data_IF_482274544810
#
_entry.id   IF_482274544810
#
_cell.length_a   1.000
_cell.length_b   1.000
_cell.length_c   1.000
_cell.angle_alpha   90.00
_cell.angle_beta   90.00
_cell.angle_gamma   90.00
#
_symmetry.space_group_name_H-M   'P 1'
#
loop_
_entity.id
_entity.type
_entity.pdbx_description
1 polymer ?
#
# COMPACT_ATOMS: atom_id res chain seq x y z
N UNK A 1 -33.05 -11.18 8.17
CA UNK A 1 -32.01 -11.38 9.02
C UNK A 1 -31.04 -10.53 9.02
N UNK A 2 -30.57 -9.48 7.68
CA UNK A 2 -29.56 -8.11 7.95
C UNK A 2 -30.61 -6.68 8.25
N UNK A 3 -32.05 -7.61 7.88
CA UNK A 3 -33.19 -6.24 8.14
C UNK A 3 -33.28 -6.61 9.67
N UNK A 4 -33.85 -7.79 10.44
CA UNK A 4 -33.69 -7.80 11.93
C UNK A 4 -32.97 -7.62 12.92
N UNK A 5 -31.57 -7.41 12.49
CA UNK A 5 -30.38 -6.88 13.29
C UNK A 5 -30.87 -5.26 12.79
N UNK A 6 -31.67 -4.07 12.17
CA UNK A 6 -31.61 -3.02 12.84
C UNK A 6 -31.34 -2.15 11.14
N UNK A 7 -30.99 -3.05 10.46
CA UNK A 7 -30.06 -2.40 9.20
C UNK A 7 -31.13 -2.31 7.96
N UNK A 8 -30.51 -1.42 7.18
CA UNK A 8 -31.41 -1.12 5.61
C UNK A 8 -30.66 -1.74 4.46
N UNK A 9 -31.09 -2.66 3.86
CA UNK A 9 -30.63 -3.84 3.40
C UNK A 9 -31.09 -3.02 1.90
N UNK A 10 -30.17 -2.38 0.79
CA UNK A 10 -30.44 -2.34 -0.53
C UNK A 10 -29.41 -3.23 -1.06
N UNK A 11 -30.59 -3.95 -2.25
CA UNK A 11 -30.36 -5.40 -3.15
C UNK A 11 -30.19 -4.88 -4.52
N UNK A 12 -28.90 -5.28 -4.92
CA UNK A 12 -28.59 -5.24 -6.80
C UNK A 12 -28.20 -6.65 -6.85
N UNK A 13 -29.14 -6.99 -8.50
CA UNK A 13 -28.56 -8.18 -9.28
C UNK A 13 -27.38 -8.37 -9.81
N UNK A 14 -26.76 -7.06 -10.09
CA UNK A 14 -25.58 -6.79 -10.46
C UNK A 14 -24.09 -5.69 -9.90
N UNK A 15 -22.97 -6.26 -10.00
CA UNK A 15 -22.31 -5.26 -9.05
C UNK A 15 -22.29 -3.89 -10.16
N UNK A 16 -22.65 -4.25 -11.40
CA UNK A 16 -22.43 -2.82 -11.76
C UNK A 16 -23.51 -1.69 -11.09
N UNK A 17 -24.61 -2.22 -10.77
CA UNK A 17 -25.19 -1.15 -10.27
C UNK A 17 -25.34 -1.05 -8.33
N UNK A 18 -24.42 -1.80 -8.18
CA UNK A 18 -24.05 -1.61 -6.78
C UNK A 18 -23.06 -0.57 -6.99
N UNK A 19 -22.29 -0.73 -7.65
CA UNK A 19 -21.23 0.31 -7.81
C UNK A 19 -21.61 1.51 -8.29
N UNK A 20 -22.45 1.97 -9.36
CA UNK A 20 -23.13 2.99 -9.72
C UNK A 20 -24.00 4.08 -9.08
N UNK A 21 -24.43 3.32 -7.75
CA UNK A 21 -24.84 3.77 -6.75
C UNK A 21 -24.23 4.09 -5.18
N UNK A 22 -23.07 3.44 -5.41
CA UNK A 22 -22.40 3.57 -3.90
C UNK A 22 -21.69 5.04 -3.49
N UNK A 23 -22.14 5.92 -4.27
CA UNK A 23 -21.93 7.42 -3.99
C UNK A 23 -22.86 8.05 -3.31
N UNK A 24 -24.11 7.75 -3.79
CA UNK A 24 -25.43 8.22 -3.50
C UNK A 24 -25.88 7.54 -1.94
N UNK A 25 -25.48 6.04 -1.87
CA UNK A 25 -25.99 5.30 -0.62
C UNK A 25 -25.25 5.51 0.43
N UNK A 26 -23.87 5.92 0.04
CA UNK A 26 -22.98 5.77 1.47
C UNK A 26 -23.12 4.68 2.49
N UNK A 27 -23.17 3.11 1.97
CA UNK A 27 -23.38 2.34 2.35
C UNK A 27 -22.37 1.71 3.61
N UNK A 28 -22.77 1.49 5.04
CA UNK A 28 -21.57 0.86 5.58
C UNK A 28 -20.59 -0.31 6.03
N UNK A 29 -21.35 -0.79 4.94
CA UNK A 29 -21.08 -2.22 4.33
C UNK A 29 -21.36 -2.90 3.04
N UNK A 30 -20.99 -3.33 2.69
CA UNK A 30 -20.94 -4.17 1.50
C UNK A 30 -21.16 -5.64 1.44
N UNK A 31 -21.83 -6.56 0.78
CA UNK A 31 -22.15 -8.10 0.95
C UNK A 31 -22.36 -8.17 -0.44
N UNK A 32 -21.15 -9.33 -0.96
CA UNK A 32 -20.88 -9.80 -2.44
C UNK A 32 -21.05 -11.25 -2.43
N UNK A 33 -22.19 -12.09 -2.82
CA UNK A 33 -22.46 -13.48 -2.64
C UNK A 33 -21.99 -13.90 -4.32
N UNK A 34 -21.92 -15.17 -4.38
CA UNK A 34 -21.85 -16.10 -5.80
C UNK A 34 -21.32 -15.63 -6.63
N UNK A 35 -20.21 -14.67 -6.76
CA UNK A 35 -18.81 -14.10 -8.08
C UNK A 35 -18.42 -15.15 -8.41
N UNK A 36 -18.35 -15.13 -9.64
CA UNK A 36 -16.77 -16.15 -10.38
C UNK A 36 -15.48 -14.94 -9.51
N UNK A 37 -14.56 -15.94 -9.95
CA UNK A 37 -13.43 -15.43 -9.37
C UNK A 37 -12.84 -13.84 -10.27
N UNK A 38 -13.18 -13.99 -11.41
CA UNK A 38 -12.44 -13.00 -12.00
C UNK A 38 -13.80 -11.52 -11.97
N UNK A 39 -14.77 -11.83 -11.42
CA UNK A 39 -15.73 -10.78 -11.67
C UNK A 39 -15.72 -10.56 -10.00
N UNK A 40 -15.59 -11.38 -8.99
CA UNK A 40 -15.17 -10.72 -7.82
C UNK A 40 -13.87 -10.10 -7.57
N UNK A 41 -13.06 -10.31 -8.47
CA UNK A 41 -11.83 -9.56 -8.18
C UNK A 41 -11.69 -7.93 -8.74
N UNK A 42 -12.53 -8.03 -9.93
CA UNK A 42 -13.02 -6.56 -10.88
C UNK A 42 -13.67 -6.10 -9.61
N UNK A 43 -14.90 -6.45 -9.07
CA UNK A 43 -15.28 -5.87 -7.96
C UNK A 43 -14.95 -5.10 -6.84
N UNK A 44 -14.21 -6.24 -6.18
CA UNK A 44 -12.98 -5.73 -5.37
C UNK A 44 -12.01 -4.02 -5.62
N UNK A 45 -11.31 -4.61 -6.60
CA UNK A 45 -10.69 -3.72 -7.56
C UNK A 45 -11.27 -2.36 -7.71
N UNK A 46 -12.57 -2.06 -8.04
CA UNK A 46 -13.78 -1.57 -8.32
C UNK A 46 -13.78 -0.50 -6.89
N UNK A 47 -14.31 -1.72 -5.72
CA UNK A 47 -14.92 -0.48 -4.39
C UNK A 47 -13.27 0.19 -4.25
N UNK A 48 -12.27 -0.45 -4.64
CA UNK A 48 -11.26 0.21 -3.95
C UNK A 48 -10.71 1.14 -4.34
N UNK A 49 -11.17 0.89 -5.63
CA UNK A 49 -10.58 2.86 -6.71
C UNK A 49 -11.88 3.75 -6.33
N UNK A 50 -12.77 3.77 -5.62
CA UNK A 50 -13.77 4.31 -5.48
C UNK A 50 -13.76 4.95 -4.13
N UNK A 51 -12.70 4.77 -2.98
CA UNK A 51 -11.97 5.07 -2.15
C UNK A 51 -12.62 5.45 -0.70
N UNK A 52 -14.05 4.59 -1.02
CA UNK A 52 -15.18 4.65 -0.46
C UNK A 52 -14.72 4.45 1.06
N UNK A 53 -14.00 3.30 1.55
CA UNK A 53 -13.71 2.85 2.44
C UNK A 53 -14.97 2.20 3.31
N UNK A 54 -15.10 1.25 2.52
CA UNK A 54 -16.51 0.83 2.59
C UNK A 54 -15.76 -0.79 2.60
N UNK A 55 -16.06 -1.35 4.09
CA UNK A 55 -15.79 -2.73 4.25
C UNK A 55 -16.91 -3.76 3.50
N UNK A 56 -16.35 -4.62 3.15
CA UNK A 56 -16.83 -5.65 2.60
C UNK A 56 -16.28 -7.45 2.60
N UNK A 57 -17.55 -7.52 2.66
CA UNK A 57 -18.15 -9.21 3.13
C UNK A 57 -18.26 -9.97 1.43
N UNK A 58 -17.37 -11.15 1.77
CA UNK A 58 -17.34 -11.92 0.50
C UNK A 58 -17.62 -13.46 0.66
N UNK A 59 -19.13 -13.99 0.16
CA UNK A 59 -19.70 -15.17 0.24
C UNK A 59 -19.32 -15.86 -1.03
N UNK A 60 -17.74 -16.57 -0.88
CA UNK A 60 -16.99 -17.63 -1.42
C UNK A 60 -16.62 -19.04 -1.16
N UNK A 61 -16.67 -20.59 -1.52
CA UNK A 61 -15.90 -21.31 -1.68
C UNK A 61 -14.71 -21.21 -2.83
N UNK A 62 -15.03 -20.34 -3.75
CA UNK A 62 -13.76 -20.30 -4.76
C UNK A 62 -12.25 -19.99 -4.10
N UNK A 63 -11.53 -21.37 -4.19
CA UNK A 63 -10.25 -21.31 -4.12
C UNK A 63 -9.18 -19.74 -4.62
N UNK A 64 -9.38 -19.46 -5.76
CA UNK A 64 -8.99 -18.26 -6.46
C UNK A 64 -9.16 -17.05 -5.59
N UNK A 65 -10.48 -16.80 -5.31
CA UNK A 65 -10.90 -15.43 -4.39
C UNK A 65 -10.48 -15.69 -3.27
N UNK A 66 -10.25 -16.70 -3.01
CA UNK A 66 -9.68 -16.90 -1.04
C UNK A 66 -8.01 -16.29 -1.65
N UNK A 67 -7.38 -16.99 -1.96
CA UNK A 67 -5.77 -17.02 -2.71
C UNK A 67 -5.77 -15.35 -3.25
N UNK A 68 -6.82 -14.89 -4.11
CA UNK A 68 -6.26 -13.66 -4.03
C UNK A 68 -6.55 -12.38 -2.96
N UNK A 69 -8.05 -12.55 -2.22
CA UNK A 69 -7.74 -11.82 -0.89
C UNK A 69 -6.59 -12.26 -0.10
N UNK A 70 -6.85 -13.57 0.30
CA UNK A 70 -5.21 -13.58 1.55
C UNK A 70 -4.31 -13.08 0.48
N UNK A 71 -3.28 -13.56 -0.53
CA UNK A 71 -2.21 -12.58 -0.91
C UNK A 71 -1.37 -11.43 -1.07
N UNK A 72 -3.38 -10.31 -1.47
CA UNK A 72 -3.26 -9.10 -1.56
C UNK A 72 -3.44 -8.36 0.01
N UNK A 73 -4.03 -9.03 0.75
CA UNK A 73 -4.35 -9.25 2.41
C UNK A 73 -5.04 -7.99 2.55
N UNK A 74 -6.17 -7.87 2.42
CA UNK A 74 -7.12 -6.44 2.29
C UNK A 74 -7.83 -6.57 3.54
N UNK A 75 -7.53 -5.51 4.32
CA UNK A 75 -8.04 -5.13 5.87
C UNK A 75 -9.45 -5.15 6.03
N UNK A 76 -10.08 -4.54 4.99
CA UNK A 76 -11.53 -4.48 4.87
C UNK A 76 -12.31 -5.62 3.93
N UNK A 77 -11.53 -6.47 4.01
CA UNK A 77 -12.52 -7.67 3.32
C UNK A 77 -12.47 -8.61 4.57
N UNK A 78 -13.93 -9.33 4.58
CA UNK A 78 -14.15 -10.62 4.94
C UNK A 78 -14.29 -11.71 3.96
N UNK A 79 -14.24 -12.73 3.76
CA UNK A 79 -14.23 -14.00 3.48
C UNK A 79 -15.18 -14.79 4.77
N UNK A 80 -16.23 -15.44 3.85
CA UNK A 80 -17.31 -16.14 4.58
C UNK A 80 -17.64 -17.26 3.51
N UNK A 81 -17.74 -18.69 3.62
CA UNK A 81 -18.03 -19.62 2.97
C UNK A 81 -19.71 -19.98 2.89
N UNK A 82 -20.02 -20.35 1.31
CA UNK A 82 -21.25 -20.45 1.07
C UNK A 82 -22.23 -21.17 1.73
N UNK A 83 -21.70 -22.23 3.03
CA UNK A 83 -22.48 -23.08 3.39
C UNK A 83 -22.35 -22.15 4.73
N UNK A 84 -21.73 -20.71 5.38
CA UNK A 84 -21.93 -20.30 6.43
C UNK A 84 -23.16 -20.15 6.95
N UNK A 85 -23.54 -20.54 8.33
CA UNK A 85 -24.82 -19.95 8.75
C UNK A 85 -25.09 -18.97 8.85
N UNK A 86 -26.36 -18.41 8.90
CA UNK A 86 -27.22 -17.24 9.53
C UNK A 86 -26.57 -16.85 10.28
N UNK A 87 -26.23 -17.24 11.63
CA UNK A 87 -25.75 -16.80 12.75
C UNK A 87 -23.99 -16.18 12.38
N UNK A 88 -23.69 -17.24 11.48
CA UNK A 88 -22.19 -16.99 11.29
C UNK A 88 -21.79 -15.45 10.37
N UNK A 89 -22.88 -14.92 9.57
CA UNK A 89 -22.72 -14.12 8.92
C UNK A 89 -23.33 -13.00 9.58
N UNK A 90 -24.23 -12.84 10.34
CA UNK A 90 -24.78 -11.73 11.35
C UNK A 90 -23.81 -11.60 12.16
N UNK A 91 -23.09 -12.42 13.00
CA UNK A 91 -21.90 -12.51 13.73
C UNK A 91 -20.88 -11.40 12.77
N UNK A 92 -20.49 -11.83 11.86
CA UNK A 92 -19.26 -11.18 11.03
C UNK A 92 -19.71 -10.36 10.43
N UNK A 93 -20.66 -9.66 10.16
CA UNK A 93 -21.43 -7.91 9.88
C UNK A 93 -21.52 -7.45 11.20
N UNK A 94 -21.84 -7.75 12.34
CA UNK A 94 -22.38 -7.06 12.86
C UNK A 94 -20.44 -6.70 13.53
N UNK A 95 -19.62 -7.97 14.17
CA UNK A 95 -18.23 -7.38 14.59
C UNK A 95 -17.58 -6.40 13.33
N UNK A 96 -17.77 -6.16 11.91
CA UNK A 96 -17.37 -5.33 10.81
C UNK A 96 -17.92 -3.87 11.09
N UNK A 97 -18.80 -3.97 11.18
CA UNK A 97 -19.67 -2.57 11.63
C UNK A 97 -18.94 -2.04 13.13
N UNK A 98 -19.04 -2.65 14.35
CA UNK A 98 -18.53 -2.67 15.28
C UNK A 98 -17.09 -1.87 14.94
N UNK A 99 -15.92 -2.51 14.56
CA UNK A 99 -14.68 -2.30 13.97
C UNK A 99 -14.93 -1.07 13.36
N UNK A 100 -16.07 -0.82 12.32
CA UNK A 100 -15.77 0.80 11.95
C UNK A 100 -16.42 1.54 12.98
N UNK A 101 -17.62 1.21 13.88
CA UNK A 101 -18.16 2.55 14.69
C UNK A 101 -17.09 3.06 15.67
N UNK A 102 -15.87 1.87 16.39
CA UNK A 102 -15.01 1.91 17.03
C UNK A 102 -13.75 3.00 16.79
N UNK A 103 -14.07 3.66 15.21
CA UNK A 103 -13.52 4.80 15.44
C UNK A 103 -11.77 4.80 14.96
N UNK A 104 -11.52 3.05 14.33
CA UNK A 104 -10.78 2.74 14.11
C UNK A 104 -10.75 3.17 12.33
N UNK A 105 -10.52 3.95 12.28
CA UNK A 105 -10.30 5.38 11.25
C UNK A 105 -10.26 4.63 9.78
N UNK A 106 -11.21 4.91 8.70
CA UNK A 106 -10.60 3.84 7.55
C UNK A 106 -9.46 4.14 7.07
N UNK A 107 -9.18 2.89 7.17
CA UNK A 107 -7.60 2.50 7.04
C UNK A 107 -7.37 3.27 5.65
N UNK A 108 -6.45 3.66 5.74
CA UNK A 108 -6.00 4.43 4.38
C UNK A 108 -5.99 3.50 3.17
N UNK A 109 -6.77 3.54 2.09
CA UNK A 109 -6.49 2.47 0.95
C UNK A 109 -5.27 1.80 0.90
N UNK A 110 -5.05 0.43 1.00
CA UNK A 110 -4.51 -0.73 0.81
C UNK A 110 -4.15 -0.57 -0.64
N UNK A 111 -2.88 0.44 -0.95
CA UNK A 111 -1.96 0.12 -2.59
C UNK A 111 -2.42 -1.58 -3.15
N UNK A 112 -3.10 -1.54 -4.02
CA UNK A 112 -2.92 -3.31 -5.04
C UNK A 112 -1.66 -3.19 -5.44
N UNK A 113 -0.74 -4.25 -5.26
CA UNK A 113 0.09 -5.08 -6.18
C UNK A 113 -0.57 -5.39 -7.06
N UNK A 114 -0.60 -5.32 -8.60
CA UNK A 114 -1.35 -5.79 -9.66
C UNK A 114 -0.30 -6.57 -9.99
N UNK A 115 -0.40 -8.14 -10.96
CA UNK A 115 0.77 -8.84 -11.11
C UNK A 115 0.71 -10.30 -10.64
N UNK A 116 0.73 -11.10 -11.39
CA UNK A 116 0.94 -12.49 -11.63
C UNK A 116 2.17 -13.32 -11.62
N UNK A 117 2.97 -12.13 -12.22
CA UNK A 117 4.40 -12.94 -12.67
C UNK A 117 5.26 -13.39 -11.23
N UNK A 118 6.26 -14.21 -11.59
CA UNK A 118 7.01 -15.42 -10.38
C UNK A 118 7.85 -13.90 -9.76
N UNK A 119 8.30 -12.87 -10.07
CA UNK A 119 8.78 -11.52 -9.61
C UNK A 119 8.13 -11.19 -8.73
N UNK A 120 6.74 -10.80 -9.00
CA UNK A 120 5.98 -9.91 -8.21
C UNK A 120 5.51 -10.61 -6.83
N UNK A 121 4.80 -11.93 -7.54
CA UNK A 121 4.95 -13.05 -6.38
C UNK A 121 5.47 -13.32 -5.59
N UNK A 122 7.30 -13.12 -5.78
CA UNK A 122 8.17 -12.95 -4.76
C UNK A 122 8.23 -12.12 -3.61
N UNK A 123 7.95 -11.01 -4.47
CA UNK A 123 8.05 -9.68 -3.73
C UNK A 123 6.76 -9.39 -2.92
N UNK A 124 5.61 -9.54 -3.38
CA UNK A 124 4.44 -9.84 -2.34
C UNK A 124 4.84 -10.32 -1.44
N UNK A 125 4.83 -12.03 -1.23
CA UNK A 125 5.43 -13.24 -0.07
C UNK A 125 6.56 -12.13 0.52
N UNK A 126 7.86 -11.79 -0.22
CA UNK A 126 8.85 -11.17 0.64
C UNK A 126 8.26 -9.73 1.64
N UNK A 127 7.52 -9.16 1.62
CA UNK A 127 6.85 -8.09 1.99
C UNK A 127 5.49 -8.89 3.20
N UNK A 128 5.09 -10.14 2.94
CA UNK A 128 4.65 -10.63 4.29
C UNK A 128 5.75 -10.80 5.46
N UNK A 129 6.69 -11.24 5.07
CA UNK A 129 7.64 -11.29 5.64
C UNK A 129 8.12 -10.76 6.73
N UNK A 130 7.87 -9.78 6.41
CA UNK A 130 8.11 -8.15 6.90
C UNK A 130 7.35 -7.34 7.90
N UNK A 131 6.08 -8.35 8.60
CA UNK A 131 5.69 -7.28 9.27
C UNK A 131 5.81 -7.19 10.41
N UNK A 132 6.79 -7.65 11.17
CA UNK A 132 7.58 -8.05 12.47
C UNK A 132 9.03 -6.95 12.42
N UNK A 133 9.21 -6.89 11.12
CA UNK A 133 10.20 -6.26 10.58
C UNK A 133 10.54 -4.92 10.92
N UNK A 134 11.36 -4.31 12.16
CA UNK A 134 11.68 -3.03 12.10
C UNK A 134 13.05 -1.79 11.31
N UNK A 135 13.48 -3.37 10.56
CA UNK A 135 14.71 -2.18 9.61
C UNK A 135 14.65 -1.77 9.00
N UNK A 136 15.19 -0.72 8.14
CA UNK A 136 15.15 -0.26 7.29
C UNK A 136 14.93 -1.26 5.39
N UNK A 137 13.79 -0.73 4.68
CA UNK A 137 13.64 -1.17 3.12
C UNK A 137 14.35 -0.29 2.76
N UNK A 138 14.77 -0.61 1.65
CA UNK A 138 15.27 -0.29 0.54
C UNK A 138 14.93 -0.82 -0.43
N UNK A 139 13.97 0.18 -1.78
CA UNK A 139 12.99 -0.43 -2.67
C UNK A 139 13.90 0.36 -4.40
N UNK A 140 14.74 -0.97 -4.97
CA UNK A 140 15.26 -0.22 -5.75
C UNK A 140 14.16 -0.77 -7.14
N UNK A 141 14.53 0.14 -8.27
CA UNK A 141 14.14 -0.29 -9.61
C UNK A 141 13.57 1.14 -10.43
N UNK A 142 13.64 0.70 -11.82
CA UNK A 142 13.64 2.28 -12.61
C UNK A 142 12.43 2.98 -12.67
N UNK A 143 11.99 4.37 -12.58
CA UNK A 143 11.01 5.51 -12.71
C UNK A 143 9.54 4.36 -13.14
N UNK A 144 8.48 4.70 -12.81
CA UNK A 144 7.25 4.27 -12.77
C UNK A 144 7.24 2.59 -12.68
N UNK A 145 8.32 2.42 -12.15
CA UNK A 145 7.77 0.45 -11.48
C UNK A 145 7.35 0.14 -10.40
N UNK A 146 6.34 1.49 -9.68
CA UNK A 146 5.62 1.30 -8.58
C UNK A 146 6.06 0.85 -7.03
N UNK A 147 7.28 2.44 -7.35
CA UNK A 147 8.56 1.62 -5.62
C UNK A 147 7.88 2.33 -4.58
N UNK A 148 6.92 3.75 -4.73
CA UNK A 148 6.21 4.47 -4.08
C UNK A 148 5.10 3.49 -3.14
N UNK A 149 3.93 2.58 -4.82
CA UNK A 149 2.95 2.01 -4.03
C UNK A 149 3.58 0.52 -3.20
N UNK A 150 4.94 0.09 -3.01
CA UNK A 150 5.15 -1.28 -2.70
C UNK A 150 5.63 -0.81 -1.44
N UNK A 151 6.26 0.56 -1.33
CA UNK A 151 6.22 1.05 0.06
C UNK A 151 5.42 1.50 1.42
N UNK A 152 4.01 1.56 0.39
CA UNK A 152 2.84 2.10 0.54
C UNK A 152 2.15 0.59 1.39
N UNK A 153 2.11 -0.47 0.87
CA UNK A 153 2.28 -1.48 1.02
C UNK A 153 2.59 -2.55 2.09
N UNK A 154 4.47 -2.04 2.05
CA UNK A 154 4.91 -2.48 3.16
C UNK A 154 4.35 -1.46 4.74
N UNK A 155 3.94 -0.58 4.35
CA UNK A 155 3.64 0.29 5.96
C UNK A 155 2.29 -0.55 6.18
N UNK A 156 1.24 -0.55 5.27
CA UNK A 156 0.19 -1.10 5.79
C UNK A 156 0.38 -2.25 5.94
N UNK A 157 0.81 -3.57 5.66
CA UNK A 157 0.96 -4.69 5.93
C UNK A 157 2.08 -4.79 7.42
N UNK A 158 2.55 -3.80 7.97
CA UNK A 158 3.34 -3.98 8.95
C UNK A 158 2.50 -3.82 10.52
N UNK A 159 2.92 -4.30 11.59
CA UNK A 159 2.62 -3.82 13.15
C UNK A 159 2.01 -2.59 12.84
N UNK A 160 2.98 -1.26 12.16
CA UNK A 160 2.64 0.19 12.51
C UNK A 160 1.74 0.86 11.61
N UNK A 161 0.51 0.03 10.24
CA UNK A 161 -0.41 0.59 9.67
C UNK A 161 -1.13 1.37 10.17
N UNK A 162 -1.33 1.57 11.63
CA UNK A 162 -2.01 2.72 12.17
C UNK A 162 -1.79 3.69 12.47
N UNK A 163 -0.34 3.58 12.43
CA UNK A 163 0.68 4.55 12.62
C UNK A 163 0.89 5.96 11.34
N UNK A 164 1.22 6.58 11.54
CA UNK A 164 1.98 8.05 10.74
C UNK A 164 2.58 7.16 9.47
N UNK A 165 2.27 7.31 7.79
CA UNK A 165 2.87 7.33 7.03
C UNK A 165 3.38 8.58 6.62
N UNK A 166 4.67 8.89 6.44
CA UNK A 166 5.08 10.38 5.82
C UNK A 166 5.83 9.90 4.65
N UNK A 167 5.62 10.93 3.72
CA UNK A 167 6.30 10.92 3.05
C UNK A 167 7.60 11.83 2.48
N UNK A 168 8.56 11.72 1.89
CA UNK A 168 9.53 12.85 1.81
C UNK A 168 9.94 13.29 0.20
N UNK A 169 9.73 13.90 -0.60
CA UNK A 169 10.32 13.91 -1.91
C UNK A 169 11.35 14.43 -2.02
N UNK A 170 12.69 13.35 -2.03
CA UNK A 170 13.94 14.28 -1.47
C UNK A 170 14.63 15.04 -2.71
N UNK A 171 14.24 14.79 -3.68
CA UNK A 171 14.51 15.88 -4.99
C UNK A 171 13.78 17.58 -4.77
N UNK A 172 12.64 17.12 -4.32
CA UNK A 172 12.00 18.72 -4.18
C UNK A 172 12.30 19.45 -2.64
N UNK A 173 13.21 18.45 -2.09
CA UNK A 173 13.15 19.15 -0.81
C UNK A 173 14.09 20.46 -0.87
N UNK A 174 14.21 21.56 -0.05
CA UNK A 174 14.90 22.74 -0.06
C UNK A 174 16.35 21.99 0.15
N UNK A 175 17.70 22.47 -0.06
CA UNK A 175 19.17 22.21 0.04
C UNK A 175 19.02 22.02 1.81
N UNK A 176 18.80 22.78 2.54
CA UNK A 176 19.32 22.90 3.87
C UNK A 176 18.21 22.28 4.72
N UNK A 177 17.10 21.50 3.99
CA UNK A 177 15.88 20.81 4.85
C UNK A 177 16.26 19.97 6.04
N UNK A 178 17.56 18.98 6.08
CA UNK A 178 17.70 17.92 6.64
C UNK A 178 18.37 18.55 7.74
N UNK A 179 18.99 19.52 7.42
CA UNK A 179 20.12 20.69 8.39
C UNK A 179 19.12 21.67 9.33
N UNK A 180 18.14 21.93 8.92
CA UNK A 180 16.91 22.48 9.98
C UNK A 180 16.28 21.12 10.62
N UNK A 181 16.04 20.36 10.36
CA UNK A 181 15.51 19.16 11.19
C UNK A 181 16.56 18.58 11.84
N UNK A 182 17.53 18.66 12.08
CA UNK A 182 18.55 18.53 13.17
C UNK A 182 18.60 19.32 14.15
N UNK A 183 18.81 20.48 13.66
CA UNK A 183 18.71 21.50 14.35
C UNK A 183 17.31 21.17 15.61
N UNK A 184 16.14 21.39 14.82
CA UNK A 184 15.42 20.82 15.48
C UNK A 184 15.09 19.92 16.68
N UNK A 185 16.39 18.63 16.28
CA UNK A 185 15.80 16.99 17.19
C UNK A 185 17.30 17.65 18.43
N UNK A 186 18.33 18.49 17.99
CA UNK A 186 19.18 18.89 19.22
C UNK A 186 18.39 20.15 20.18
N UNK A 187 17.55 20.65 19.95
CA UNK A 187 17.13 20.93 20.77
C UNK A 187 15.86 20.90 21.70
N UNK A 188 15.73 20.42 23.12
CA UNK A 188 14.76 20.11 23.62
C UNK A 188 13.41 20.71 23.38
N UNK A 189 13.05 22.20 23.50
CA UNK A 189 12.31 23.27 23.33
C UNK A 189 11.53 22.92 21.69
N UNK A 190 12.20 22.76 20.76
CA UNK A 190 11.88 22.78 19.37
C UNK A 190 11.77 21.44 18.91
N UNK A 191 12.29 20.69 19.65
CA UNK A 191 12.39 19.15 19.19
C UNK A 191 10.96 18.75 18.78
N UNK A 192 9.54 18.75 19.14
CA UNK A 192 8.32 18.42 19.06
C UNK A 192 7.64 19.05 17.39
N UNK A 193 8.52 20.17 17.48
CA UNK A 193 8.29 20.52 15.95
C UNK A 193 9.10 20.01 14.62
N UNK A 194 10.14 18.99 15.04
CA UNK A 194 10.80 18.10 13.97
C UNK A 194 10.00 17.21 13.40
N UNK A 195 9.70 16.96 11.71
CA UNK A 195 8.57 15.95 11.72
C UNK A 195 9.35 14.43 11.72
N UNK A 196 10.96 14.14 12.20
CA UNK A 196 11.11 13.23 12.62
C UNK A 196 10.45 12.72 13.90
N UNK A 197 10.03 13.14 14.83
CA UNK A 197 9.48 13.20 15.81
C UNK A 197 7.74 12.70 15.74
N UNK A 198 7.15 13.65 14.47
CA UNK A 198 6.05 13.46 14.32
C UNK A 198 6.05 12.13 13.51
N UNK A 199 6.84 11.70 13.01
CA UNK A 199 6.34 9.75 12.66
C UNK A 199 7.05 8.94 13.62
N UNK A 200 7.07 9.07 14.87
CA UNK A 200 7.48 7.72 15.57
C UNK A 200 6.75 7.32 15.97
N UNK A 201 7.00 5.96 16.21
CA UNK A 201 6.16 4.86 15.46
C UNK A 201 5.30 4.23 14.46
N UNK A 202 5.71 5.24 13.63
CA UNK A 202 5.14 5.29 12.27
C UNK A 202 6.44 4.95 10.76
N UNK A 203 6.13 4.95 9.96
CA UNK A 203 7.19 4.90 8.86
C UNK A 203 7.31 6.31 7.95
N UNK A 204 8.59 6.35 8.05
CA UNK A 204 8.94 7.53 6.59
C UNK A 204 9.49 6.72 5.75
N UNK A 205 8.88 8.10 4.66
CA UNK A 205 9.37 7.34 3.26
C UNK A 205 10.37 8.22 2.90
N UNK A 206 11.42 7.55 2.10
CA UNK A 206 12.85 8.54 1.98
C UNK A 206 12.69 8.24 0.11
N UNK A 207 11.50 8.91 -0.92
CA UNK A 207 11.83 9.00 -2.39
C UNK A 207 12.52 9.23 -2.82
N UNK A 208 13.59 8.66 -3.85
CA UNK A 208 14.27 8.83 -4.54
C UNK A 208 15.91 9.50 -3.79
N UNK A 209 16.49 8.52 -3.13
CA UNK A 209 17.48 9.18 -1.88
C UNK A 209 18.83 9.23 -2.75
N UNK A 210 18.77 8.27 -3.86
CA UNK A 210 20.14 8.42 -4.60
C UNK A 210 20.21 9.78 -5.64
N UNK A 211 19.35 10.87 -5.13
CA UNK A 211 19.32 12.02 -6.03
C UNK A 211 20.29 12.98 -5.04
N UNK A 212 20.13 13.08 -3.65
CA UNK A 212 20.51 13.33 -2.41
C UNK A 212 22.20 14.19 -2.66
N UNK A 213 22.41 14.73 -2.47
CA UNK A 213 23.73 15.93 -2.35
C UNK A 213 25.00 15.00 -1.57
N UNK A 214 26.40 14.94 -1.60
CA UNK A 214 26.91 14.30 -0.39
C UNK A 214 26.90 14.80 1.01
N UNK A 215 26.59 16.25 1.28
CA UNK A 215 26.35 17.23 2.86
C UNK A 215 25.40 16.44 3.13
N UNK A 216 23.90 16.76 2.56
CA UNK A 216 22.78 16.09 3.32
C UNK A 216 22.90 14.49 3.71
N UNK A 217 22.90 14.07 2.95
CA UNK A 217 23.43 12.31 3.21
C UNK A 217 24.30 12.29 4.47
N UNK A 218 25.07 13.37 5.42
CA UNK A 218 26.21 13.05 6.39
C UNK A 218 24.99 13.66 7.24
N UNK A 219 24.12 14.43 6.77
CA UNK A 219 23.23 15.01 8.11
C UNK A 219 21.94 14.04 8.45
N UNK A 220 21.52 13.58 7.53
CA UNK A 220 20.62 12.53 7.13
C UNK A 220 20.83 11.17 8.27
N UNK A 221 22.35 10.61 7.68
CA UNK A 221 22.93 9.60 8.40
C UNK A 221 22.70 10.06 10.16
N UNK A 222 22.92 11.26 10.59
CA UNK A 222 22.99 11.60 11.96
C UNK A 222 21.56 11.45 12.45
N UNK A 223 20.34 12.01 11.51
CA UNK A 223 18.83 12.14 12.03
C UNK A 223 18.55 10.60 12.46
N UNK A 224 19.07 9.63 11.15
CA UNK A 224 18.97 8.50 11.13
C UNK A 224 19.28 7.73 12.73
N UNK A 225 20.50 7.57 12.97
CA UNK A 225 21.21 7.11 14.13
C UNK A 225 20.72 7.72 15.29
N UNK A 226 20.39 9.06 15.59
CA UNK A 226 19.64 9.66 16.89
C UNK A 226 17.82 8.94 16.74
N UNK A 227 17.55 9.33 15.51
CA UNK A 227 16.16 8.62 15.82
C UNK A 227 15.68 7.79 16.02
N UNK A 228 16.48 6.75 15.31
CA UNK A 228 16.64 4.98 15.22
C UNK A 228 16.96 4.52 16.74
N UNK A 229 18.66 4.61 16.94
CA UNK A 229 19.67 4.49 18.18
C UNK A 229 19.09 4.83 19.51
N UNK A 230 18.44 5.34 19.97
CA UNK A 230 17.74 5.28 21.24
C UNK A 230 17.32 4.27 21.20
N UNK A 231 18.28 3.43 22.05
CA UNK A 231 17.59 2.09 22.99
C UNK A 231 15.99 2.69 23.27
N UNK A 232 15.67 1.74 22.66
CA UNK A 232 14.38 1.58 23.05
C UNK A 232 14.05 2.11 24.26
N UNK A 233 13.91 3.40 24.65
CA UNK A 233 13.49 4.08 26.12
C UNK A 233 12.37 3.50 26.22
N UNK A 234 11.62 2.79 27.72
CA UNK A 234 10.41 1.68 27.61
C UNK A 234 9.29 2.45 27.06
N UNK A 235 9.44 3.98 26.12
CA UNK A 235 7.79 3.98 25.30
C UNK A 235 8.18 3.57 23.57
N UNK A 236 8.79 2.86 23.17
CA UNK A 236 9.34 2.58 21.99
C UNK A 236 9.04 3.20 20.61
N UNK A 237 9.67 4.27 20.71
CA UNK A 237 9.71 5.09 19.50
C UNK A 237 10.45 4.90 18.34
N UNK A 238 10.74 4.11 17.81
CA UNK A 238 11.66 4.06 16.69
C UNK A 238 10.33 4.11 15.07
N UNK A 239 11.33 4.83 14.61
CA UNK A 239 10.92 5.20 13.14
C UNK A 239 10.92 4.25 12.46
N UNK A 240 10.69 3.66 11.19
CA UNK A 240 10.84 2.81 10.35
C UNK A 240 10.76 3.24 9.09
N UNK A 241 12.17 3.35 8.84
CA UNK A 241 12.52 3.97 7.21
C UNK A 241 12.28 3.21 6.05
N UNK A 242 11.46 3.40 4.99
CA UNK A 242 11.61 2.74 3.55
C UNK A 242 11.99 3.77 2.45
N UNK A 243 13.05 3.66 2.08
CA UNK A 243 14.12 4.13 1.10
C UNK A 243 13.53 4.23 -0.21
N UNK A 244 13.42 4.53 -1.72
CA UNK A 244 13.45 3.95 -2.57
C UNK A 244 14.59 5.16 -3.70
N UNK A 245 14.89 4.15 -4.28
CA UNK A 245 16.01 4.86 -5.40
C UNK A 245 15.65 4.08 -6.88
N UNK A 246 15.38 5.24 -7.83
CA UNK A 246 15.22 5.09 -9.22
C UNK A 246 17.12 4.09 -10.15
N UNK A 247 18.22 5.10 -9.20
CA UNK A 247 19.67 4.84 -9.60
C UNK A 247 20.58 3.35 -8.44
N UNK A 248 21.67 2.59 -9.22
CA UNK A 248 22.10 1.80 -8.30
C UNK A 248 22.33 2.50 -7.32
N UNK A 249 22.31 2.39 -6.11
CA UNK A 249 22.80 2.81 -4.74
C UNK A 249 24.49 2.11 -4.62
N UNK A 250 24.83 0.87 -5.77
CA UNK A 250 25.85 0.46 -5.02
C UNK A 250 26.97 1.13 -5.78
N UNK A 251 26.28 1.55 -7.23
CA UNK A 251 27.66 2.34 -7.98
C UNK A 251 27.38 3.50 -7.48
N UNK A 252 26.48 4.62 -7.05
CA UNK A 252 26.91 5.57 -6.52
C UNK A 252 27.94 5.30 -5.25
N UNK A 253 28.47 4.54 -4.38
CA UNK A 253 28.72 4.57 -3.25
C UNK A 253 30.17 4.25 -3.89
N UNK A 254 30.37 3.77 -5.25
CA UNK A 254 31.28 3.26 -5.57
C UNK A 254 32.13 4.30 -6.52
N UNK A 255 31.39 5.15 -6.85
CA UNK A 255 31.70 6.61 -7.82
C UNK A 255 31.69 7.78 -6.47
N UNK A 256 31.63 7.75 -5.22
CA UNK A 256 31.90 8.55 -4.38
C UNK A 256 30.63 9.32 -3.95
N UNK A 257 29.69 9.54 -4.87
CA UNK A 257 28.43 10.14 -5.01
C UNK A 257 27.67 9.72 -3.81
N UNK A 258 27.39 8.77 -2.99
CA UNK A 258 26.59 8.23 -1.98
C UNK A 258 27.84 7.80 -0.81
N UNK A 259 26.99 8.05 0.10
CA UNK A 259 28.26 7.66 1.41
C UNK A 259 28.11 6.18 2.00
N UNK A 260 28.97 5.50 2.19
CA UNK A 260 28.96 3.85 2.25
C UNK A 260 27.84 3.72 3.64
N UNK A 261 28.29 4.69 4.77
CA UNK A 261 27.75 4.32 6.01
C UNK A 261 26.34 4.49 5.80
N UNK A 262 25.62 5.60 4.92
CA UNK A 262 24.43 5.83 4.28
C UNK A 262 23.87 4.49 3.90
N UNK A 263 24.34 4.00 2.80
CA UNK A 263 24.29 2.64 2.16
C UNK A 263 23.65 1.98 2.76
N UNK A 264 24.68 1.32 3.62
CA UNK A 264 24.49 -0.14 4.57
C UNK A 264 23.58 0.37 5.49
N UNK A 265 23.54 1.76 5.99
CA UNK A 265 22.10 2.22 7.19
C UNK A 265 20.97 2.17 6.37
N UNK A 266 20.47 1.72 5.20
CA UNK A 266 18.99 1.71 4.63
C UNK A 266 19.07 0.26 3.75
N UNK A 267 20.02 -0.21 3.50
CA UNK A 267 20.25 -1.37 2.59
C UNK A 267 19.99 -2.47 3.49
N UNK A 268 19.26 -2.82 4.74
CA UNK A 268 19.54 -4.01 5.41
C UNK A 268 18.29 -5.03 4.66
N UNK A 269 17.40 -4.56 4.28
CA UNK A 269 16.51 -5.39 3.53
C UNK A 269 16.10 -4.44 2.18
N UNK A 270 16.45 -5.32 0.96
CA UNK A 270 16.65 -5.01 -0.52
C UNK A 270 15.54 -5.51 -0.84
N UNK A 271 14.72 -4.88 -1.40
CA UNK A 271 13.42 -5.11 -2.89
C UNK A 271 13.66 -4.40 -4.16
N UNK A 272 14.27 -5.57 -4.78
CA UNK A 272 14.43 -4.65 -6.67
C UNK A 272 13.23 -5.13 -7.52
N UNK A 273 12.52 -3.88 -7.57
CA UNK A 273 11.37 -4.36 -8.56
C UNK A 273 12.05 -3.93 -10.20
N UNK A 274 11.55 -5.38 -10.90
CA UNK A 274 11.89 -5.48 -12.08
C UNK A 274 10.84 -4.46 -13.07
N UNK A 275 11.27 -3.95 -14.24
CA UNK A 275 10.85 -3.12 -14.99
C UNK A 275 9.96 -3.89 -15.86
N UNK A 276 8.74 -3.79 -15.94
CA UNK A 276 7.45 -3.80 -16.85
C UNK A 276 7.89 -5.12 -18.27
N UNK A 277 8.86 -4.29 -18.47
CA UNK A 277 9.29 -4.85 -19.93
C UNK A 277 10.16 -6.57 -19.69
N UNK A 278 10.18 -7.02 -18.27
CA UNK A 278 10.62 -8.30 -17.65
C UNK A 278 9.33 -8.39 -17.53
N UNK A 279 8.26 -8.21 -17.05
CA UNK A 279 7.08 -9.04 -16.42
C UNK A 279 6.39 -8.73 -17.52
N UNK A 280 6.53 -9.04 -18.42
CA UNK A 280 4.94 -9.08 -19.89
C UNK A 280 3.91 -9.48 -19.30
N UNK A 281 3.97 -10.58 -18.62
CA UNK A 281 2.95 -11.16 -17.95
C UNK A 281 1.96 -10.56 -17.04
N UNK A 282 2.29 -9.60 -16.68
CA UNK A 282 1.52 -8.37 -15.72
C UNK A 282 0.89 -7.25 -17.07
N UNK A 283 0.96 -7.27 -18.12
CA UNK A 283 0.22 -6.56 -18.65
C UNK A 283 -0.93 -6.19 -19.05
N UNK A 284 -1.56 -7.58 -19.27
CA UNK A 284 -3.14 -7.57 -19.13
C UNK A 284 -3.86 -7.43 -18.03
N UNK A 285 -3.17 -8.03 -17.23
CA UNK A 285 -3.90 -7.43 -15.62
C UNK A 285 -3.72 -5.83 -15.01
N UNK A 286 -2.95 -5.14 -15.31
CA UNK A 286 -2.39 -3.49 -15.42
C UNK A 286 -2.96 -3.00 -16.09
N UNK A 287 -3.27 -3.33 -17.61
CA UNK A 287 -3.90 -2.68 -18.76
C UNK A 287 -5.99 -2.87 -18.42
N UNK A 288 -6.54 -4.15 -17.58
CA UNK A 288 -7.71 -4.36 -17.10
C UNK A 288 -7.74 -3.03 -15.83
N UNK A 289 -7.05 -3.68 -15.00
CA UNK A 289 -7.20 -2.43 -13.95
C UNK A 289 -7.19 -0.72 -13.93
N UNK A 290 -6.03 -0.52 -15.31
CA UNK A 290 -5.95 0.87 -15.58
C UNK A 290 -7.27 1.68 -16.02
N UNK A 291 -8.08 0.30 -16.96
CA UNK A 291 -9.21 0.73 -17.81
C UNK A 291 -10.09 1.01 -17.14
N UNK A 292 -10.85 -0.18 -16.24
CA UNK A 292 -11.54 0.45 -15.14
C UNK A 292 -11.23 1.81 -14.39
N UNK A 293 -9.98 2.07 -14.28
CA UNK A 293 -9.97 3.31 -12.83
C UNK A 293 -10.60 4.65 -14.12
N UNK A 294 -10.06 4.24 -15.29
CA UNK A 294 -10.07 5.01 -15.75
C UNK A 294 -11.48 5.66 -16.08
N UNK A 295 -12.26 4.54 -16.73
CA UNK A 295 -13.72 4.38 -16.58
C UNK A 295 -14.50 5.01 -15.66
N UNK A 296 -14.10 4.70 -14.24
CA UNK A 296 -14.70 4.70 -13.26
C UNK A 296 -14.86 6.47 -13.24
N UNK A 297 -13.49 6.97 -12.80
CA UNK A 297 -13.02 8.18 -12.79
C UNK A 297 -13.27 9.45 -13.64
N UNK A 298 -13.48 8.96 -15.49
CA UNK A 298 -14.17 9.56 -16.28
C UNK A 298 -15.70 9.38 -16.04
N UNK A 299 -16.19 8.95 -15.40
CA UNK A 299 -18.04 8.34 -15.54
C UNK A 299 -18.33 7.62 -17.07
N UNK A 300 -17.44 6.75 -17.36
CA UNK A 300 -17.71 6.39 -18.47
C UNK A 300 -18.16 4.61 -18.29
N UNK A 301 -19.24 4.16 -19.14
CA UNK A 301 -19.49 2.92 -19.10
C UNK A 301 -18.00 2.16 -19.83
N UNK A 302 -18.19 0.93 -18.53
CA UNK A 302 -17.07 -0.03 -19.13
C UNK A 302 -16.59 -0.23 -20.48
N UNK A 303 -15.56 -0.62 -20.90
CA UNK A 303 -15.20 -1.02 -22.20
C UNK A 303 -13.87 -2.11 -21.68
N UNK A 304 -13.87 -2.87 -22.84
CA UNK A 304 -12.77 -3.77 -22.76
C UNK A 304 -11.98 -3.34 -24.22
N UNK A 305 -10.53 -3.60 -23.86
CA UNK A 305 -9.54 -3.49 -24.89
C UNK A 305 -9.75 -4.48 -25.68
N UNK A 306 -9.31 -4.48 -27.24
CA UNK A 306 -9.11 -5.23 -28.10
C UNK A 306 -8.23 -6.00 -27.44
N UNK A 307 -7.54 -7.26 -28.01
CA UNK A 307 -6.98 -8.20 -27.85
C UNK A 307 -5.34 -8.02 -29.07
N UNK A 308 -5.57 -7.28 -29.70
CA UNK A 308 -4.81 -6.14 -30.84
C UNK A 308 -4.08 -5.01 -29.88
N UNK A 309 -4.79 -4.33 -29.36
CA UNK A 309 -4.63 -3.26 -28.42
C UNK A 309 -3.70 -4.52 -27.30
N UNK A 310 -3.99 -4.88 -26.22
CA UNK A 310 -3.08 -5.69 -25.99
C UNK A 310 -1.91 -6.19 -26.40
N UNK A 311 -2.06 -6.74 -27.16
CA UNK A 311 -0.56 -7.61 -27.69
C UNK A 311 0.44 -5.69 -28.29
N UNK A 312 -0.37 -4.87 -28.58
CA UNK A 312 0.28 -3.62 -29.08
C UNK A 312 0.96 -2.98 -27.29
N UNK A 313 0.15 -2.94 -26.52
CA UNK A 313 0.88 -2.97 -24.76
C UNK A 313 2.18 -3.68 -24.58
N UNK A 314 2.12 -5.00 -25.17
CA UNK A 314 2.73 -6.13 -25.27
C UNK A 314 4.45 -5.89 -25.86
N UNK A 315 4.05 -5.29 -26.79
CA UNK A 315 5.50 -4.78 -28.09
C UNK A 315 6.37 -3.35 -27.12
N UNK A 316 5.38 -2.59 -26.48
CA UNK A 316 6.15 -1.20 -26.08
C UNK A 316 7.11 -1.70 -24.96
N UNK A 317 8.19 -0.47 -25.30
CA UNK A 317 9.62 -1.03 -24.90
C UNK A 317 9.45 0.49 -23.94
#
# INVERSE_FOLDING_TARGET
MIADLGHTPFMFEKESRCLDNLAALKPDLVISGSLSADRAMRFINTLQLTQCGVPLVIISDDQDICEFVDGNGFIDICLLKVDSKPGDIASTVTQVLQNKAAGEASQPYCPLIIGGSPEIVKIKKRISDLDHVKEAVLIQGEPGTGKELIARYIHLKSSRHAANFVKLNVPQLPADFFEKQLLLLEDPETRNQSLFVSVQQGSLLLEDIGTLPLEPQATLLKIIDEAGMRKADDHGRQIRIIATSSQDLSALVENGRFRKALFYRLNVIRIDIPPLRSRLEDIPALTDFFTDKFCIESGRSHFQLSEQMKKLFACYQ
#
